data_IF_473469640521
#
_entry.id   IF_473469640521
#
_cell.length_a   1.000
_cell.length_b   1.000
_cell.length_c   1.000
_cell.angle_alpha   90.00
_cell.angle_beta   90.00
_cell.angle_gamma   90.00
#
_symmetry.space_group_name_H-M   'P 1'
#
loop_
_entity.id
_entity.type
_entity.pdbx_description
1 polymer ?
#
# COMPACT_ATOMS: atom_id res chain seq x y z
N UNK A 1 -20.47 -11.97 0.60
CA UNK A 1 -19.64 -11.25 0.74
C UNK A 1 -19.68 -10.46 0.30
N UNK A 2 -19.73 -10.01 -0.97
CA UNK A 2 -20.40 -8.98 -2.00
C UNK A 2 -21.26 -7.91 -1.44
N UNK A 3 -22.60 -8.39 -0.69
CA UNK A 3 -23.76 -7.36 -0.40
C UNK A 3 -23.27 -6.78 0.87
N UNK A 4 -22.03 -7.49 1.11
CA UNK A 4 -21.40 -6.21 2.59
C UNK A 4 -20.42 -5.35 2.18
N UNK A 5 -20.12 -5.41 0.96
CA UNK A 5 -18.98 -4.77 0.24
C UNK A 5 -19.57 -3.84 -0.22
N UNK A 6 -20.43 -4.23 -1.11
CA UNK A 6 -21.62 -2.98 -1.59
C UNK A 6 -22.85 -1.82 -0.70
N UNK A 7 -22.50 -2.47 0.49
CA UNK A 7 -22.80 -1.71 1.58
C UNK A 7 -22.25 -0.32 2.20
N UNK A 8 -20.68 -0.82 2.40
CA UNK A 8 -20.19 0.37 2.50
C UNK A 8 -18.37 0.17 1.69
N UNK A 9 -18.30 0.43 0.50
CA UNK A 9 -17.23 -0.03 -0.23
C UNK A 9 -16.16 1.05 -0.26
N UNK A 10 -16.61 2.33 0.41
CA UNK A 10 -15.12 3.49 1.00
C UNK A 10 -14.64 2.48 2.46
N UNK A 11 -15.38 1.77 3.25
CA UNK A 11 -15.03 1.12 4.48
C UNK A 11 -13.85 0.00 4.33
N UNK A 12 -14.13 -1.08 2.78
CA UNK A 12 -13.47 -1.78 2.40
C UNK A 12 -11.78 -1.16 1.58
N UNK A 13 -12.26 -0.43 0.85
CA UNK A 13 -11.02 0.65 0.16
C UNK A 13 -10.25 0.50 1.75
N UNK A 14 -10.56 1.56 2.67
CA UNK A 14 -9.78 2.08 3.67
C UNK A 14 -9.10 1.02 4.30
N UNK A 15 -9.77 -0.42 4.26
CA UNK A 15 -9.37 -1.80 5.09
C UNK A 15 -8.59 -2.50 4.40
N UNK A 16 -8.90 -2.67 2.95
CA UNK A 16 -7.31 -2.93 2.31
C UNK A 16 -6.10 -1.90 2.30
N UNK A 17 -6.21 -0.80 2.17
CA UNK A 17 -5.01 0.05 2.28
C UNK A 17 -4.63 -0.24 3.78
N UNK A 18 -4.94 -0.14 5.07
CA UNK A 18 -4.75 -0.13 5.52
C UNK A 18 -3.42 -1.08 6.35
N UNK A 19 -4.30 -2.90 5.86
CA UNK A 19 -3.72 -3.80 5.83
C UNK A 19 -2.50 -3.77 5.05
N UNK A 20 -2.65 -3.13 3.63
CA UNK A 20 -1.14 -3.25 2.82
C UNK A 20 0.39 -2.43 3.14
N UNK A 21 -0.51 -1.02 3.84
CA UNK A 21 0.42 -0.48 4.81
C UNK A 21 1.10 -0.99 5.95
N UNK A 22 0.25 -2.10 6.37
CA UNK A 22 0.47 -2.61 7.88
C UNK A 22 0.97 -3.64 7.79
N UNK A 23 1.18 -4.48 6.10
CA UNK A 23 2.14 -5.23 5.48
C UNK A 23 3.27 -5.04 5.51
N UNK A 24 3.59 -4.01 4.45
CA UNK A 24 4.52 -3.29 3.89
C UNK A 24 5.90 -2.96 4.95
N UNK A 25 5.25 -2.07 5.98
CA UNK A 25 5.24 -1.66 7.57
C UNK A 25 6.28 -2.83 8.37
N UNK A 26 5.69 -3.95 8.22
CA UNK A 26 5.98 -5.38 8.74
C UNK A 26 7.33 -6.30 8.03
N UNK A 27 6.92 -6.39 7.08
CA UNK A 27 8.25 -6.94 5.71
C UNK A 27 9.04 -6.11 5.58
N UNK A 28 9.01 -4.85 5.39
CA UNK A 28 10.22 -3.58 5.62
C UNK A 28 11.41 -4.25 4.20
N UNK A 29 10.20 -4.16 3.42
CA UNK A 29 11.44 -4.43 2.07
C UNK A 29 12.53 -3.57 2.23
N UNK A 30 13.46 -4.22 1.64
CA UNK A 30 14.73 -3.70 1.18
C UNK A 30 15.09 -2.53 0.63
N UNK A 31 13.72 -2.24 -0.58
CA UNK A 31 13.62 -1.26 -1.22
C UNK A 31 13.46 0.33 -0.85
N UNK A 32 12.74 0.00 0.37
CA UNK A 32 12.17 1.07 1.21
C UNK A 32 13.10 1.08 2.63
N UNK A 33 13.39 0.17 3.10
CA UNK A 33 14.01 0.08 4.41
C UNK A 33 15.64 -0.57 4.78
N UNK A 34 16.59 0.27 5.18
CA UNK A 34 17.70 0.04 5.20
C UNK A 34 18.02 -0.93 6.17
N UNK A 35 19.29 -0.87 6.44
CA UNK A 35 19.44 -1.87 7.53
C UNK A 35 19.13 -1.77 9.21
N UNK A 36 19.01 -2.42 9.79
CA UNK A 36 17.93 -2.54 11.60
C UNK A 36 16.90 -1.89 11.15
N UNK A 37 15.78 -1.62 9.66
CA UNK A 37 14.47 -1.68 9.87
C UNK A 37 14.58 0.36 9.72
N UNK A 38 15.43 0.74 9.15
CA UNK A 38 15.52 2.24 9.37
C UNK A 38 14.74 2.75 7.89
N UNK A 39 14.06 3.30 7.69
CA UNK A 39 13.59 4.32 6.27
C UNK A 39 14.73 4.73 5.41
N UNK A 40 14.66 4.75 4.32
CA UNK A 40 16.11 4.51 3.22
C UNK A 40 15.54 6.18 3.20
N UNK A 41 16.73 7.13 3.30
CA UNK A 41 16.26 8.54 3.11
C UNK A 41 15.44 8.69 1.17
N UNK A 42 15.00 9.71 0.31
CA UNK A 42 15.50 9.53 -0.82
C UNK A 42 16.51 9.86 -1.25
N UNK A 43 16.66 10.18 -2.48
CA UNK A 43 17.67 10.44 -3.54
C UNK A 43 18.93 9.86 -4.05
N UNK A 44 19.51 9.70 -4.60
CA UNK A 44 20.26 9.10 -5.42
C UNK A 44 21.79 9.18 -4.96
N UNK A 45 22.42 9.81 -4.35
CA UNK A 45 23.41 10.45 -4.18
C UNK A 45 24.35 9.53 -2.97
N UNK A 46 23.51 8.92 -2.53
CA UNK A 46 24.16 8.14 -1.22
C UNK A 46 23.99 6.47 -1.60
N UNK A 47 24.54 5.66 -1.48
CA UNK A 47 24.34 3.97 -1.33
C UNK A 47 23.27 3.89 -0.46
N UNK A 48 22.53 4.05 0.69
CA UNK A 48 21.84 3.66 1.22
C UNK A 48 20.27 5.17 1.12
N UNK A 49 20.70 5.53 -0.26
CA UNK A 49 19.23 6.05 -0.46
C UNK A 49 18.20 5.43 -1.19
N UNK A 50 16.97 5.82 -1.05
CA UNK A 50 15.91 5.32 -2.37
C UNK A 50 15.30 6.08 -3.20
N UNK A 51 15.17 5.76 -4.72
CA UNK A 51 14.59 6.66 -5.61
C UNK A 51 12.78 6.28 -4.97
N UNK A 52 12.54 5.63 -4.66
CA UNK A 52 10.60 5.23 -4.37
C UNK A 52 10.62 5.82 -2.73
N UNK A 53 10.43 6.76 -1.67
CA UNK A 53 10.44 7.22 -0.68
C UNK A 53 9.13 6.76 -0.58
N UNK A 54 9.04 6.68 1.25
CA UNK A 54 8.08 5.63 1.58
C UNK A 54 6.68 6.19 1.38
N UNK A 55 6.60 7.45 1.23
CA UNK A 55 5.20 8.18 0.93
C UNK A 55 4.88 7.93 -0.46
N UNK A 56 5.50 7.07 -1.42
CA UNK A 56 5.13 6.76 -2.78
C UNK A 56 4.94 5.75 -2.67
N UNK A 57 4.37 4.65 -1.63
CA UNK A 57 4.26 3.67 -1.33
C UNK A 57 2.67 3.71 -0.88
N UNK A 58 2.71 4.81 0.02
CA UNK A 58 1.16 4.88 0.24
C UNK A 58 0.87 5.10 -0.96
N UNK A 59 1.07 6.15 -1.75
CA UNK A 59 -0.25 6.41 -3.06
C UNK A 59 -0.14 5.47 -3.85
N UNK A 60 0.37 4.38 -4.41
CA UNK A 60 0.41 3.22 -4.53
C UNK A 60 -0.94 2.44 -3.93
N UNK A 61 -0.75 1.89 -2.85
CA UNK A 61 -1.72 1.21 -2.01
C UNK A 61 -2.60 2.01 -2.15
N UNK A 62 -2.71 3.57 -2.19
CA UNK A 62 -4.26 3.65 -2.13
C UNK A 62 -4.54 3.67 -3.29
N UNK A 63 -3.88 3.46 -4.51
CA UNK A 63 -4.53 3.15 -6.17
C UNK A 63 -4.98 1.81 -6.15
N UNK A 64 -4.24 0.82 -5.41
CA UNK A 64 -4.39 -0.50 -5.73
C UNK A 64 -5.70 -0.69 -5.30
N UNK A 65 -6.11 -0.27 -3.36
CA UNK A 65 -7.40 -0.85 -2.55
C UNK A 65 -8.31 -0.21 -3.07
N UNK A 66 -8.35 1.39 -3.88
CA UNK A 66 -9.45 1.60 -4.93
C UNK A 66 -9.82 0.74 -6.01
N UNK A 67 -8.82 0.16 -6.69
CA UNK A 67 -8.96 -0.59 -8.04
C UNK A 67 -8.96 -2.05 -7.62
N UNK A 68 -9.04 -3.04 -6.56
CA UNK A 68 -9.46 -3.77 -6.50
C UNK A 68 -10.84 -4.00 -5.43
N UNK A 69 -11.15 -2.92 -4.75
CA UNK A 69 -12.30 -3.17 -4.21
C UNK A 69 -13.61 -2.60 -5.68
N UNK A 70 -13.15 -1.87 -6.58
CA UNK A 70 -14.15 -1.12 -7.54
C UNK A 70 -13.91 -2.76 -8.65
N UNK A 71 -13.23 -3.10 -8.86
CA UNK A 71 -13.04 -4.47 -9.53
C UNK A 71 -13.74 -5.39 -8.95
N UNK A 72 -13.67 -5.92 -7.59
CA UNK A 72 -14.46 -7.09 -6.61
C UNK A 72 -15.97 -6.73 -6.98
N UNK A 73 -16.38 -5.15 -7.38
CA UNK A 73 -17.98 -5.12 -7.54
C UNK A 73 -18.17 -4.60 -8.83
N UNK A 74 -17.44 -4.50 -9.40
CA UNK A 74 -17.89 -4.26 -11.16
C UNK A 74 -17.98 -5.79 -11.71
N UNK A 75 -17.43 -6.65 -11.48
CA UNK A 75 -16.83 -7.85 -12.22
C UNK A 75 -16.91 -8.88 -11.20
N UNK A 76 -17.57 -9.18 -10.34
CA UNK A 76 -17.88 -10.33 -9.47
C UNK A 76 -19.73 -10.57 -10.22
N UNK A 77 -19.75 -11.64 -10.87
CA UNK A 77 -20.89 -12.36 -11.04
C UNK A 77 -21.69 -13.15 -10.37
#
# INVERSE_FOLDING_TARGET
>A
MEAIIRKNPKLWMVAVYLFLVAGFLYVRPSLAFGERGRIRPFGTGKKESTVFPVWWWMFGFAVTSYISIVWYLDYSL
#
